data_IF_058837534195
#
_entry.id   IF_058837534195
#
_cell.length_a   1.000
_cell.length_b   1.000
_cell.length_c   1.000
_cell.angle_alpha   90.00
_cell.angle_beta   90.00
_cell.angle_gamma   90.00
#
_symmetry.space_group_name_H-M   'P 1'
#
loop_
_entity.id
_entity.type
_entity.pdbx_description
1 polymer ?
#
# COMPACT_ATOMS: atom_id res chain seq x y z
N UNK A 1 7.07 -17.60 62.07
CA UNK A 1 7.59 -17.32 60.81
C UNK A 1 7.11 -17.80 59.29
N UNK A 2 6.55 -18.88 60.03
CA UNK A 2 6.12 -19.36 58.25
C UNK A 2 5.00 -19.19 57.62
N UNK A 3 4.18 -18.59 58.36
CA UNK A 3 2.20 -17.76 57.72
C UNK A 3 2.87 -16.81 57.32
N UNK A 4 3.88 -15.67 57.13
CA UNK A 4 4.14 -14.48 56.35
C UNK A 4 4.97 -14.86 55.25
N UNK A 5 5.31 -15.40 55.18
CA UNK A 5 6.52 -16.09 53.78
C UNK A 5 5.02 -16.79 52.75
N UNK A 6 4.20 -17.55 53.20
CA UNK A 6 2.51 -17.73 52.14
C UNK A 6 2.20 -16.88 51.85
N UNK A 7 2.04 -15.50 52.47
CA UNK A 7 1.02 -14.73 52.02
C UNK A 7 1.90 -13.94 50.90
N UNK A 8 2.92 -13.73 51.05
CA UNK A 8 3.86 -12.02 50.37
C UNK A 8 4.18 -13.08 49.08
N UNK A 9 4.57 -14.73 48.73
CA UNK A 9 4.78 -15.19 47.77
C UNK A 9 3.39 -15.68 47.10
N UNK A 10 1.92 -15.50 47.45
CA UNK A 10 1.02 -16.16 47.17
C UNK A 10 0.50 -14.39 46.46
N UNK A 11 0.81 -13.71 47.36
CA UNK A 11 0.38 -11.92 46.22
C UNK A 11 1.73 -11.89 45.13
N UNK A 12 3.24 -12.29 45.22
CA UNK A 12 3.90 -12.33 44.12
C UNK A 12 3.33 -12.94 42.61
N UNK A 13 2.41 -14.15 43.44
CA UNK A 13 2.35 -14.82 41.71
C UNK A 13 0.87 -14.48 41.46
N UNK A 14 0.09 -13.98 42.44
CA UNK A 14 -1.32 -13.33 41.83
C UNK A 14 -0.71 -12.06 40.81
N UNK A 15 -0.16 -11.46 41.19
CA UNK A 15 0.62 -10.07 40.50
C UNK A 15 1.47 -10.40 38.64
N UNK A 16 2.11 -11.81 39.03
CA UNK A 16 2.78 -12.50 37.83
C UNK A 16 1.66 -13.13 36.77
N UNK A 17 0.74 -13.51 37.77
CA UNK A 17 -0.54 -14.01 36.47
C UNK A 17 -1.22 -12.81 36.35
N UNK A 18 -1.53 -11.58 36.83
CA UNK A 18 -2.43 -10.36 36.38
C UNK A 18 -1.46 -9.66 35.02
N UNK A 19 0.08 -10.00 35.42
CA UNK A 19 0.54 -9.25 34.21
C UNK A 19 0.76 -9.97 32.58
N UNK A 20 0.57 -11.38 32.85
CA UNK A 20 0.57 -12.42 31.63
C UNK A 20 -0.81 -12.15 31.42
N UNK A 21 -2.22 -12.08 31.60
CA UNK A 21 -3.51 -11.25 31.22
C UNK A 21 -3.17 -10.13 30.56
N UNK A 22 -2.42 -9.58 30.39
CA UNK A 22 -2.24 -8.26 29.55
C UNK A 22 -1.41 -7.57 28.55
N UNK A 23 -0.66 -9.04 28.53
CA UNK A 23 -0.04 -9.61 27.15
C UNK A 23 -0.44 -10.24 25.91
N UNK A 24 -2.07 -9.27 25.86
CA UNK A 24 -2.50 -10.07 24.45
C UNK A 24 -1.58 -9.86 23.64
N UNK A 25 -1.36 -10.85 22.46
CA UNK A 25 -0.49 -10.35 21.26
C UNK A 25 -1.70 -9.78 20.65
N UNK A 26 -1.43 -8.36 20.11
CA UNK A 26 -1.09 -7.48 19.51
C UNK A 26 -0.98 -7.65 17.77
N UNK A 27 -2.18 -8.82 17.53
CA UNK A 27 -2.12 -9.13 15.83
C UNK A 27 -2.24 -8.74 15.49
N UNK A 28 -1.34 -7.19 14.89
CA UNK A 28 -1.58 -6.91 13.67
C UNK A 28 -2.06 -7.67 12.68
N UNK A 29 -3.76 -7.30 12.51
CA UNK A 29 -4.10 -7.39 11.47
C UNK A 29 -3.63 -6.96 10.23
N UNK A 30 -2.61 -7.36 9.57
CA UNK A 30 -2.86 -6.99 7.95
C UNK A 30 -3.62 -6.98 7.14
N UNK A 31 -4.24 -5.96 7.24
CA UNK A 31 -4.88 -5.99 5.99
C UNK A 31 -4.39 -5.34 4.72
N UNK A 32 -3.97 -5.79 4.09
CA UNK A 32 -3.60 -5.88 2.81
C UNK A 32 -4.83 -5.36 1.71
N UNK A 33 -4.60 -4.30 1.17
CA UNK A 33 -5.55 -3.34 1.04
C UNK A 33 -5.30 -4.20 -1.07
N UNK A 34 -5.96 -4.66 -1.79
CA UNK A 34 -5.50 -4.88 -3.19
C UNK A 34 -6.94 -4.04 -4.21
N UNK A 35 -6.26 -3.38 -5.24
CA UNK A 35 -7.14 -3.31 -6.08
C UNK A 35 -6.55 -2.54 -7.27
N UNK A 36 -7.40 -3.25 -8.77
CA UNK A 36 -6.85 -3.32 -9.87
C UNK A 36 -7.48 -1.85 -10.37
N UNK A 37 -6.89 -1.13 -11.47
CA UNK A 37 -7.12 -0.04 -12.03
C UNK A 37 -7.91 -0.17 -13.19
N UNK A 38 -8.95 0.81 -14.07
CA UNK A 38 -9.39 0.22 -15.57
C UNK A 38 -7.61 0.49 -16.27
N UNK A 39 -8.26 0.36 -17.49
CA UNK A 39 -6.95 0.46 -18.82
C UNK A 39 -6.54 1.62 -18.54
N UNK A 40 -5.25 1.84 -18.54
CA UNK A 40 -4.41 3.45 -18.76
C UNK A 40 -3.87 3.27 -20.07
N UNK A 41 -4.38 4.45 -20.85
CA UNK A 41 -3.69 4.56 -22.23
C UNK A 41 -2.90 6.21 -22.16
N UNK A 42 -1.34 6.12 -22.29
CA UNK A 42 -0.99 7.40 -22.29
C UNK A 42 -0.31 8.03 -23.74
N UNK A 43 -0.12 8.81 -24.11
CA UNK A 43 -0.65 8.74 -25.68
C UNK A 43 0.41 10.18 -25.68
N UNK A 44 1.55 10.14 -27.21
CA UNK A 44 2.11 11.50 -27.58
C UNK A 44 2.71 12.19 -26.15
N UNK A 45 3.29 11.71 -25.10
CA UNK A 45 3.92 12.80 -24.36
C UNK A 45 2.80 13.24 -22.93
N UNK A 46 1.26 12.74 -23.55
CA UNK A 46 0.14 12.75 -22.60
C UNK A 46 0.49 12.26 -21.49
N UNK A 47 -1.12 12.43 -20.28
CA UNK A 47 -1.75 11.45 -19.37
C UNK A 47 -2.56 10.88 -19.88
N UNK A 48 -2.89 9.29 -19.34
CA UNK A 48 -4.01 8.62 -19.61
C UNK A 48 -5.09 9.57 -18.67
N UNK A 49 -6.07 8.48 -18.35
CA UNK A 49 -7.16 9.39 -17.69
C UNK A 49 -6.69 9.11 -16.26
N UNK A 50 -7.01 9.59 -15.24
CA UNK A 50 -7.02 9.13 -13.78
C UNK A 50 -8.08 7.96 -13.42
N UNK A 51 -7.61 6.58 -12.90
CA UNK A 51 -7.86 5.92 -12.08
C UNK A 51 -8.50 5.82 -10.87
N UNK A 52 -9.69 6.09 -10.11
CA UNK A 52 -9.70 6.28 -9.23
C UNK A 52 -10.43 4.79 -8.15
N UNK A 53 -9.62 4.60 -6.88
CA UNK A 53 -9.77 3.42 -6.42
C UNK A 53 -9.83 3.20 -4.66
N UNK A 54 -11.36 2.71 -4.28
CA UNK A 54 -11.65 2.92 -2.86
C UNK A 54 -10.91 2.25 -2.07
N UNK A 55 -10.16 2.18 -0.94
CA UNK A 55 -10.02 1.12 -0.04
C UNK A 55 -10.61 0.92 0.87
N UNK A 56 -11.84 1.97 0.64
CA UNK A 56 -12.79 2.01 1.98
C UNK A 56 -12.05 2.03 3.54
N UNK A 57 -12.90 1.46 4.81
CA UNK A 57 -12.19 1.63 6.13
C UNK A 57 -11.30 0.50 6.19
N UNK A 58 -10.72 0.88 6.47
CA UNK A 58 -9.05 -0.33 6.96
C UNK A 58 -9.49 -0.33 8.24
N UNK A 59 -9.82 -1.24 8.47
CA UNK A 59 -9.87 -1.43 10.36
C UNK A 59 -8.52 -1.83 11.01
N UNK A 60 -8.30 -1.36 12.31
CA UNK A 60 -7.18 -1.41 13.19
C UNK A 60 -7.02 -0.02 13.87
N UNK A 61 -6.47 0.29 14.94
CA UNK A 61 -5.95 1.11 15.71
C UNK A 61 -4.76 1.65 14.89
N UNK A 62 -5.13 2.79 14.53
CA UNK A 62 -4.06 3.82 13.78
C UNK A 62 -3.26 2.80 12.50
N UNK A 63 -4.38 2.36 11.54
CA UNK A 63 -4.00 1.73 10.30
C UNK A 63 -2.19 2.68 9.89
N UNK A 64 -1.59 1.98 9.36
CA UNK A 64 -0.09 2.64 8.79
C UNK A 64 -0.02 2.13 7.39
N UNK A 65 0.64 2.83 6.66
CA UNK A 65 1.08 2.31 5.07
C UNK A 65 2.45 1.42 5.73
N UNK A 66 2.99 0.68 5.76
CA UNK A 66 4.65 0.05 5.70
C UNK A 66 4.92 0.13 4.11
N UNK A 67 4.14 -0.35 3.15
CA UNK A 67 4.26 -0.63 2.31
C UNK A 67 3.56 -0.17 0.73
N UNK A 68 3.98 0.31 -0.31
CA UNK A 68 2.90 0.22 -1.57
C UNK A 68 3.69 -0.47 -2.17
N UNK A 69 2.95 -1.77 -3.07
CA UNK A 69 3.29 -2.59 -4.39
C UNK A 69 2.72 -2.04 -5.47
N UNK A 70 3.57 -2.24 -6.65
CA UNK A 70 1.96 -1.68 -7.95
C UNK A 70 2.81 -2.85 -8.91
N UNK A 71 1.26 -3.76 -8.87
CA UNK A 71 1.59 -4.75 -10.11
C UNK A 71 1.21 -4.08 -11.48
N UNK A 72 2.25 -3.89 -12.25
CA UNK A 72 1.88 -3.29 -13.52
C UNK A 72 1.34 -5.01 -14.75
N UNK A 73 0.64 -4.53 -15.05
CA UNK A 73 0.05 -5.69 -16.42
C UNK A 73 0.41 -4.94 -17.78
N UNK A 74 1.55 -4.96 -17.93
CA UNK A 74 1.34 -4.32 -19.37
C UNK A 74 1.03 -4.71 -20.58
N UNK A 75 0.04 -4.48 -21.05
CA UNK A 75 -1.02 -5.35 -22.34
C UNK A 75 -0.17 -4.50 -23.16
N UNK A 76 0.57 -3.25 -24.14
CA UNK A 76 0.71 -2.87 -25.34
C UNK A 76 2.07 -1.93 -24.86
N UNK A 77 2.43 -1.38 -25.92
CA UNK A 77 3.15 -0.35 -26.08
C UNK A 77 5.24 -0.51 -25.53
N UNK A 78 5.69 0.19 -26.13
CA UNK A 78 7.08 -0.02 -25.55
C UNK A 78 7.43 1.68 -25.29
N UNK A 79 7.10 2.41 -25.08
CA UNK A 79 7.21 3.64 -24.45
C UNK A 79 7.52 3.50 -23.30
N UNK A 80 8.50 4.50 -22.70
CA UNK A 80 9.00 4.84 -21.24
C UNK A 80 7.78 5.57 -20.70
N UNK A 81 7.18 4.91 -19.54
CA UNK A 81 6.24 5.88 -18.85
C UNK A 81 6.10 6.26 -17.33
N UNK A 82 5.95 6.96 -16.93
CA UNK A 82 5.74 7.45 -15.66
C UNK A 82 4.55 6.82 -14.91
N UNK A 83 4.26 6.50 -13.93
CA UNK A 83 3.08 6.11 -13.12
C UNK A 83 3.43 7.26 -12.09
N UNK A 84 2.29 7.56 -11.89
CA UNK A 84 1.88 8.79 -10.70
C UNK A 84 0.48 8.00 -9.93
N UNK A 85 1.06 7.99 -8.33
CA UNK A 85 0.33 7.78 -7.14
C UNK A 85 -0.55 8.86 -6.46
N UNK A 86 -1.35 9.17 -6.42
CA UNK A 86 -1.90 9.63 -4.93
C UNK A 86 -3.24 9.49 -4.15
N UNK A 87 -2.51 9.18 -3.00
CA UNK A 87 -2.65 8.99 -1.80
C UNK A 87 -4.32 9.51 -1.12
N UNK A 88 -5.13 9.50 -0.60
CA UNK A 88 -6.05 10.10 0.25
C UNK A 88 -6.19 11.13 0.89
N UNK A 89 -4.46 11.23 1.28
CA UNK A 89 -4.42 12.39 2.20
C UNK A 89 -3.70 13.28 1.56
N UNK A 90 -3.68 13.26 0.03
CA UNK A 90 -3.23 13.95 -0.78
C UNK A 90 -1.38 13.85 -1.25
N UNK A 91 -1.13 13.07 -1.17
CA UNK A 91 0.43 12.85 -1.29
C UNK A 91 0.38 12.56 -2.30
N UNK A 92 1.55 13.05 -3.94
CA UNK A 92 1.48 12.75 -5.10
C UNK A 92 2.37 11.87 -5.01
N UNK A 93 3.21 10.76 -5.68
CA UNK A 93 4.67 10.15 -6.15
C UNK A 93 4.74 9.41 -7.25
N UNK A 94 5.71 9.44 -7.73
CA UNK A 94 5.58 8.94 -9.11
C UNK A 94 7.38 7.91 -8.91
N UNK A 95 6.92 7.12 -10.04
CA UNK A 95 7.93 5.89 -10.32
C UNK A 95 7.91 5.68 -12.18
N UNK A 96 9.02 5.42 -12.67
CA UNK A 96 9.50 4.20 -13.72
C UNK A 96 8.53 3.06 -13.72
N UNK A 97 7.48 3.83 -15.23
CA UNK A 97 7.03 2.41 -15.08
C UNK A 97 7.80 0.97 -15.85
N UNK A 98 7.36 -0.27 -15.96
CA UNK A 98 8.01 -1.21 -15.74
C UNK A 98 7.78 -1.34 -17.81
N UNK A 99 8.78 -2.33 -18.43
CA UNK A 99 8.89 -2.20 -19.68
C UNK A 99 8.40 -3.42 -20.13
N UNK A 100 8.35 -4.77 -19.28
CA UNK A 100 7.18 -5.41 -19.40
C UNK A 100 6.24 -5.61 -17.90
N UNK A 101 5.45 -6.37 -18.23
CA UNK A 101 4.76 -6.84 -16.82
C UNK A 101 5.65 -7.20 -15.47
N UNK A 102 4.85 -7.15 -14.44
CA UNK A 102 6.05 -6.96 -13.08
C UNK A 102 5.42 -6.31 -12.28
N UNK A 103 6.09 -6.58 -10.62
CA UNK A 103 5.65 -5.44 -9.98
C UNK A 103 7.05 -4.57 -9.46
N UNK A 104 6.79 -3.47 -9.08
CA UNK A 104 7.59 -2.38 -8.32
C UNK A 104 6.74 -1.94 -7.01
N UNK A 105 7.85 -1.29 -5.94
CA UNK A 105 7.97 -0.69 -4.74
C UNK A 105 7.80 0.75 -5.25
N UNK A 106 7.01 1.58 -4.58
CA UNK A 106 6.65 3.15 -4.45
C UNK A 106 7.08 3.16 -2.88
N UNK A 107 7.45 4.47 -2.94
CA UNK A 107 7.93 4.67 -1.76
C UNK A 107 7.90 6.40 -1.25
N UNK A 108 7.57 6.44 0.17
CA UNK A 108 6.96 7.97 0.27
C UNK A 108 5.57 7.66 0.56
N UNK A 109 4.73 6.65 1.09
CA UNK A 109 3.48 7.21 1.21
C UNK A 109 3.79 6.43 2.79
N UNK A 110 4.62 5.69 3.30
CA UNK A 110 5.12 5.18 4.98
C UNK A 110 4.45 6.11 6.03
N UNK A 111 3.40 5.43 6.79
CA UNK A 111 2.67 6.22 7.49
C UNK A 111 1.49 6.93 7.77
N UNK A 112 1.15 6.91 6.41
CA UNK A 112 0.33 7.56 6.52
C UNK A 112 -1.40 6.31 6.07
N UNK A 113 -2.21 6.96 6.83
CA UNK A 113 -3.23 6.53 6.62
C UNK A 113 -4.38 5.72 5.24
N UNK A 114 -4.07 4.46 5.29
CA UNK A 114 -4.62 3.83 3.81
C UNK A 114 -5.74 4.06 3.03
N UNK A 115 -6.59 4.53 4.42
CA UNK A 115 -8.36 4.58 4.34
C UNK A 115 -8.54 5.69 3.17
N UNK A 116 -10.03 5.29 2.06
CA UNK A 116 -10.27 6.26 1.13
C UNK A 116 -9.97 6.32 -0.13
N UNK A 117 -9.65 7.21 -1.21
CA UNK A 117 -9.79 7.42 -2.23
C UNK A 117 -7.89 7.19 -2.74
N UNK A 118 -7.92 6.33 -3.66
CA UNK A 118 -6.33 6.81 -4.18
C UNK A 118 -6.50 6.99 -5.89
N UNK A 119 -5.87 7.65 -6.38
CA UNK A 119 -5.79 8.17 -8.02
C UNK A 119 -4.53 7.23 -8.80
N UNK A 120 -5.02 6.95 -9.62
CA UNK A 120 -3.31 6.46 -10.24
C UNK A 120 -3.34 6.52 -11.68
N UNK A 121 -2.56 7.23 -12.32
CA UNK A 121 -2.59 7.43 -13.93
C UNK A 121 -1.20 7.29 -14.06
N UNK A 122 -1.01 7.18 -15.36
CA UNK A 122 0.36 7.15 -15.96
C UNK A 122 0.75 8.10 -17.15
N UNK A 123 1.60 8.68 -17.55
CA UNK A 123 2.18 9.74 -18.46
C UNK A 123 3.05 9.00 -19.28
N UNK A 124 3.25 9.14 -20.55
CA UNK A 124 4.22 8.86 -21.62
C UNK A 124 5.70 9.64 -21.58
N UNK A 125 6.68 9.41 -21.27
CA UNK A 125 7.94 10.12 -21.39
C UNK A 125 8.28 10.12 -22.81
N UNK A 126 7.71 9.57 -23.64
CA UNK A 126 8.17 9.78 -24.87
C UNK A 126 7.35 9.94 -25.84
N UNK A 127 7.73 10.37 -27.46
CA UNK A 127 7.02 10.89 -28.24
C UNK A 127 7.65 9.58 -29.23
N UNK A 128 6.63 8.53 -29.60
CA UNK A 128 6.58 7.40 -30.16
C UNK A 128 6.45 8.13 -31.46
N UNK A 129 7.17 8.14 -32.74
CA UNK A 129 6.65 8.43 -34.02
C UNK A 129 6.53 7.42 -35.00
N UNK A 130 6.43 6.28 -34.50
CA UNK A 130 6.34 4.77 -35.49
C UNK A 130 5.07 4.12 -34.86
N UNK A 131 3.64 4.83 -35.58
CA UNK A 131 2.84 3.93 -34.80
C UNK A 131 2.28 3.19 -34.09
N UNK A 132 1.42 4.05 -33.37
CA UNK A 132 0.45 3.59 -32.36
C UNK A 132 1.19 3.33 -30.86
N UNK A 133 2.66 2.89 -30.93
CA UNK A 133 3.29 2.85 -30.02
C UNK A 133 2.80 3.23 -28.31
N UNK A 134 1.68 3.49 -28.37
CA UNK A 134 2.01 3.73 -26.69
C UNK A 134 1.69 3.09 -25.40
N UNK A 135 2.11 3.50 -23.99
CA UNK A 135 2.11 2.02 -23.05
C UNK A 135 0.83 1.96 -22.96
N UNK A 136 0.32 0.84 -22.64
CA UNK A 136 -1.35 0.73 -22.32
C UNK A 136 -1.17 -0.23 -20.93
N UNK A 137 -1.47 -0.27 -19.70
CA UNK A 137 -1.02 -0.72 -18.57
C UNK A 137 -2.37 -0.66 -17.84
N UNK A 138 -2.62 -2.26 -17.24
CA UNK A 138 -3.33 -1.93 -15.61
C UNK A 138 -2.20 -2.32 -14.80
N UNK A 139 -3.08 -1.28 -13.51
CA UNK A 139 -1.95 -1.38 -12.46
C UNK A 139 -2.99 -1.74 -11.57
N UNK A 140 -2.49 -2.79 -10.51
CA UNK A 140 -3.03 -3.33 -9.50
C UNK A 140 -1.93 -3.31 -8.35
N UNK A 141 -2.70 -2.13 -7.51
CA UNK A 141 -1.84 -1.09 -6.05
C UNK A 141 -2.13 -2.50 -5.19
N UNK A 142 -1.09 -2.83 -4.38
CA UNK A 142 -1.38 -3.62 -2.89
C UNK A 142 -0.68 -2.77 -1.82
N UNK A 143 -1.21 -1.99 -0.97
CA UNK A 143 -0.87 -1.55 0.54
C UNK A 143 -0.92 -2.59 1.70
N UNK A 144 0.27 -2.43 2.03
CA UNK A 144 0.79 -3.66 3.11
C UNK A 144 0.29 -2.49 4.07
N UNK A 145 -0.59 -2.90 5.34
CA UNK A 145 -0.79 -1.88 6.12
C UNK A 145 -0.22 -2.92 7.94
N UNK A 146 0.90 -2.19 8.72
CA UNK A 146 1.42 -2.04 9.74
C UNK A 146 -0.11 -2.36 11.13
#
# INVERSE_FOLDING_TARGET
MQKVVKKSFMSVVACLMACMMFAMPVFAASNNFSKTTVKLNAINGGESRKSTLSSGSVTGNNPSISKVQLYCNVSSGSDPYTIYVLSPKGTTRSITGPSKSGTITITGFEGENPSGTWTIWIKNSGVSYKGNIYPTSTVTITLKVA
#
